data_IF_946716438617
#
_entry.id   IF_946716438617
#
_cell.length_a   1.000
_cell.length_b   1.000
_cell.length_c   1.000
_cell.angle_alpha   90.00
_cell.angle_beta   90.00
_cell.angle_gamma   90.00
#
_symmetry.space_group_name_H-M   'P 1'
#
loop_
_entity.id
_entity.type
_entity.pdbx_description
1 polymer ?
#
# COMPACT_ATOMS: atom_id res chain seq x y z
N UNK A 1 36.03 -18.44 -19.63
CA UNK A 1 34.98 -19.21 -19.99
C UNK A 1 33.59 -18.33 -19.04
N UNK A 2 33.46 -17.74 -20.18
CA UNK A 2 32.23 -16.81 -19.59
C UNK A 2 31.17 -17.17 -19.05
N UNK A 3 31.32 -16.72 -17.99
CA UNK A 3 29.59 -16.92 -17.10
C UNK A 3 28.94 -15.70 -17.12
N UNK A 4 27.57 -15.91 -18.23
CA UNK A 4 27.30 -14.49 -17.97
C UNK A 4 26.08 -14.75 -17.30
N UNK A 5 26.16 -13.71 -16.30
CA UNK A 5 24.92 -13.59 -15.15
C UNK A 5 23.77 -13.04 -15.88
N UNK A 6 22.77 -13.81 -16.12
CA UNK A 6 21.25 -13.46 -16.53
C UNK A 6 21.19 -12.68 -15.88
N UNK A 7 20.69 -11.37 -16.34
CA UNK A 7 19.77 -10.75 -15.48
C UNK A 7 18.61 -10.84 -15.81
N UNK A 8 17.63 -11.12 -14.59
CA UNK A 8 16.20 -11.70 -15.57
C UNK A 8 15.58 -10.42 -15.66
N UNK A 9 15.49 -9.67 -16.67
CA UNK A 9 14.75 -8.60 -16.66
C UNK A 9 13.39 -9.10 -16.78
N UNK A 10 13.02 -8.27 -15.88
CA UNK A 10 11.19 -8.07 -15.20
C UNK A 10 10.60 -7.80 -16.48
N UNK A 11 9.54 -8.53 -16.38
CA UNK A 11 8.58 -8.08 -17.99
C UNK A 11 8.08 -7.33 -17.03
N UNK A 12 6.97 -6.29 -18.17
CA UNK A 12 5.36 -5.49 -17.68
C UNK A 12 4.70 -6.69 -17.68
N UNK A 13 4.48 -6.40 -16.47
CA UNK A 13 2.87 -7.21 -16.20
C UNK A 13 1.62 -6.24 -15.69
N UNK A 14 0.80 -7.06 -16.28
CA UNK A 14 -0.84 -6.10 -15.80
C UNK A 14 -1.26 -6.96 -14.33
N UNK A 15 -1.11 -6.03 -13.31
CA UNK A 15 -1.52 -6.69 -12.03
C UNK A 15 -2.77 -6.49 -11.88
N UNK A 16 -3.22 -7.30 -11.15
CA UNK A 16 -4.77 -6.86 -10.55
C UNK A 16 -4.66 -6.82 -8.68
N UNK A 17 -5.34 -5.73 -8.19
CA UNK A 17 -5.07 -5.93 -6.44
C UNK A 17 -6.42 -7.04 -6.32
N UNK A 18 -6.31 -8.34 -5.59
CA UNK A 18 -6.70 -9.03 -5.05
C UNK A 18 -7.26 -9.71 -4.04
N UNK A 19 -6.51 -8.83 -2.90
CA UNK A 19 -6.90 -8.64 -1.38
C UNK A 19 -8.26 -7.66 -0.74
N UNK A 20 -8.64 -8.21 0.37
CA UNK A 20 -9.72 -6.89 0.38
C UNK A 20 -8.88 -5.67 1.19
N UNK A 21 -9.73 -4.35 1.39
CA UNK A 21 -9.13 -3.81 2.57
C UNK A 21 -8.81 -4.10 4.07
N UNK A 22 -8.10 -3.59 4.80
CA UNK A 22 -8.17 -3.91 6.25
C UNK A 22 -8.84 -2.62 6.83
N UNK A 23 -9.94 -3.00 7.38
CA UNK A 23 -10.88 -1.78 8.20
C UNK A 23 -12.02 -2.68 8.74
N UNK A 24 -12.79 -1.65 9.79
CA UNK A 24 -13.98 -1.73 10.30
C UNK A 24 -14.70 -0.23 10.30
N UNK A 25 -15.77 0.27 10.85
CA UNK A 25 -16.74 1.13 11.04
C UNK A 25 -15.52 2.07 12.08
N UNK A 26 -14.75 1.65 13.12
CA UNK A 26 -14.28 2.12 13.72
C UNK A 26 -13.12 3.11 13.58
N UNK A 27 -12.37 2.35 11.80
CA UNK A 27 -11.50 2.98 11.37
C UNK A 27 -11.43 4.44 11.16
N UNK A 28 -10.72 5.15 11.21
CA UNK A 28 -10.33 6.70 12.02
C UNK A 28 -9.27 7.29 10.58
N UNK A 29 -8.24 6.40 10.39
CA UNK A 29 -7.41 6.91 9.34
C UNK A 29 -7.10 6.08 8.16
N UNK A 30 -7.06 6.28 7.36
CA UNK A 30 -6.30 5.46 5.86
C UNK A 30 -4.88 5.52 5.39
N UNK A 31 -4.85 4.17 5.69
CA UNK A 31 -3.21 4.03 4.97
C UNK A 31 -3.55 3.41 3.40
N UNK A 32 -2.61 4.13 2.35
CA UNK A 32 -2.62 3.88 1.04
C UNK A 32 -1.27 3.36 0.49
N UNK A 33 -1.04 2.21 -0.01
CA UNK A 33 0.04 2.06 -0.66
C UNK A 33 -0.10 2.62 -2.05
N UNK A 34 0.56 2.43 -3.15
CA UNK A 34 0.61 2.32 -4.65
C UNK A 34 -0.05 1.26 -5.11
N UNK A 35 0.42 -0.11 -5.04
CA UNK A 35 0.10 -1.17 -5.43
C UNK A 35 0.93 -2.22 -4.66
N UNK A 36 -0.14 -3.49 -4.27
CA UNK A 36 1.08 -4.52 -3.58
C UNK A 36 2.33 -4.93 -4.05
N UNK A 37 3.25 -5.10 -3.35
CA UNK A 37 4.74 -5.20 -4.43
C UNK A 37 4.45 -7.45 -4.81
N UNK A 38 5.35 -7.66 -5.58
CA UNK A 38 5.42 -9.33 -5.56
C UNK A 38 5.18 -10.00 -4.53
N UNK A 39 6.17 -9.63 -3.20
CA UNK A 39 5.80 -10.37 -2.29
C UNK A 39 4.70 -10.47 -1.41
N UNK A 40 4.03 -9.11 -1.33
CA UNK A 40 3.04 -8.54 -1.19
C UNK A 40 1.72 -9.72 -1.57
N UNK A 41 1.89 -9.70 -3.12
CA UNK A 41 1.02 -10.33 -3.80
C UNK A 41 1.22 -11.83 -3.38
N UNK A 42 2.12 -12.29 -3.47
CA UNK A 42 2.93 -13.83 -2.94
C UNK A 42 2.06 -14.24 -1.64
N UNK A 43 2.17 -13.14 -0.43
CA UNK A 43 1.85 -13.93 1.34
C UNK A 43 0.51 -13.39 1.01
N UNK A 44 -0.47 -12.67 0.07
CA UNK A 44 -1.54 -12.18 0.04
C UNK A 44 -1.78 -11.07 1.35
N UNK A 45 -1.09 -10.19 1.47
CA UNK A 45 -1.64 -9.02 2.82
C UNK A 45 -0.31 -8.40 2.58
N UNK A 46 -0.54 -7.13 2.49
CA UNK A 46 0.05 -5.76 2.34
C UNK A 46 1.24 -5.30 3.28
N UNK A 47 2.31 -5.19 2.77
CA UNK A 47 3.46 -5.04 3.31
C UNK A 47 4.46 -5.65 3.39
N UNK A 48 4.34 -6.97 3.08
CA UNK A 48 4.75 -8.45 3.42
C UNK A 48 6.01 -8.87 2.89
N UNK A 49 6.99 -7.74 2.59
CA UNK A 49 8.40 -7.63 1.95
C UNK A 49 8.95 -7.22 3.61
N UNK A 50 9.90 -8.62 3.83
CA UNK A 50 10.52 -8.56 5.26
C UNK A 50 11.11 -6.95 5.83
N UNK A 51 11.98 -6.21 4.69
CA UNK A 51 12.90 -5.11 4.74
C UNK A 51 11.46 -3.98 4.84
N UNK A 52 10.46 -4.80 4.01
CA UNK A 52 9.30 -2.52 4.99
C UNK A 52 9.14 -2.59 5.35
N UNK A 53 9.28 -1.10 5.79
CA UNK A 53 9.53 -0.65 7.29
C UNK A 53 7.58 -0.23 7.87
N UNK A 54 6.89 -0.29 6.89
CA UNK A 54 5.04 -0.17 7.79
C UNK A 54 5.09 -0.23 8.54
N UNK A 55 5.05 -1.50 9.53
CA UNK A 55 4.20 -2.09 10.28
C UNK A 55 5.57 -1.98 11.75
N UNK A 56 6.86 -1.60 11.39
CA UNK A 56 7.73 -1.00 12.91
C UNK A 56 7.41 0.13 12.34
N UNK A 57 7.05 0.82 11.46
CA UNK A 57 7.03 2.58 11.95
C UNK A 57 5.61 2.90 12.44
N UNK A 58 4.10 2.02 11.98
CA UNK A 58 3.11 2.29 13.11
C UNK A 58 3.25 1.81 13.81
N UNK A 59 3.94 0.71 14.10
CA UNK A 59 3.46 0.05 15.95
C UNK A 59 4.38 1.54 16.49
N UNK A 60 5.85 1.87 16.12
CA UNK A 60 6.13 2.81 17.42
C UNK A 60 5.99 3.62 17.23
N UNK A 61 5.17 4.40 16.31
CA UNK A 61 3.83 5.61 16.25
C UNK A 61 3.45 5.60 17.57
N UNK A 62 2.45 4.02 17.25
CA UNK A 62 1.39 3.87 18.16
C UNK A 62 2.24 3.10 19.50
N UNK A 63 3.36 3.01 19.96
CA UNK A 63 4.01 2.73 21.11
C UNK A 63 3.66 1.43 21.68
N UNK A 64 3.02 0.18 20.35
CA UNK A 64 2.67 -0.70 20.93
C UNK A 64 3.71 -1.78 20.35
N UNK A 65 3.83 -2.81 20.50
CA UNK A 65 4.88 -3.91 20.08
C UNK A 65 4.47 -4.14 18.36
N UNK A 66 5.64 -4.63 17.83
CA UNK A 66 5.57 -5.04 16.65
C UNK A 66 4.56 -6.08 16.24
N UNK A 67 3.59 -6.17 15.31
CA UNK A 67 2.94 -7.18 15.28
C UNK A 67 3.92 -8.26 14.04
N UNK A 68 3.77 -8.95 14.14
CA UNK A 68 4.74 -10.55 13.49
C UNK A 68 3.88 -10.78 12.19
N UNK A 69 2.48 -11.61 12.62
CA UNK A 69 1.81 -12.28 11.76
C UNK A 69 0.81 -11.79 11.26
N UNK A 70 0.03 -12.01 9.62
CA UNK A 70 -1.16 -11.56 9.44
C UNK A 70 -2.28 -10.90 9.95
N UNK A 71 -2.28 -11.94 10.70
CA UNK A 71 -3.86 -12.02 12.02
C UNK A 71 -3.53 -10.64 13.50
N UNK A 72 -2.17 -10.76 13.65
CA UNK A 72 -1.55 -9.45 14.22
C UNK A 72 -1.68 -8.26 14.02
N UNK A 73 -1.18 -8.29 13.08
CA UNK A 73 -1.09 -6.79 12.09
C UNK A 73 -2.49 -6.49 11.92
N UNK A 74 -3.50 -7.90 11.37
CA UNK A 74 -5.00 -7.17 11.25
C UNK A 74 -5.79 -6.71 12.66
N UNK A 75 -5.34 -7.56 13.41
CA UNK A 75 -5.88 -6.57 14.92
C UNK A 75 -5.40 -5.43 15.12
N UNK A 76 -3.89 -5.42 15.32
CA UNK A 76 -3.44 -4.03 15.41
C UNK A 76 -3.68 -3.10 14.78
N UNK A 77 -4.29 -3.00 13.42
CA UNK A 77 -4.57 -1.92 12.69
C UNK A 77 -6.51 -1.62 12.74
N UNK A 78 -6.99 -2.68 13.41
CA UNK A 78 -8.45 -2.50 13.83
C UNK A 78 -7.97 -1.44 15.08
N UNK A 79 -7.60 -1.88 15.79
CA UNK A 79 -7.17 -1.63 17.82
C UNK A 79 -6.86 -0.12 17.40
N UNK A 80 -5.85 0.39 16.54
CA UNK A 80 -5.56 1.64 16.55
C UNK A 80 -5.86 2.48 15.43
N UNK A 81 -7.19 2.03 15.32
CA UNK A 81 -8.05 2.52 14.18
C UNK A 81 -7.30 3.07 12.77
N UNK A 82 -6.66 2.06 12.31
CA UNK A 82 -6.41 2.10 10.71
C UNK A 82 -6.37 1.52 9.65
N UNK A 83 -7.03 2.28 8.75
CA UNK A 83 -7.57 0.98 7.84
C UNK A 83 -6.38 1.15 6.44
N UNK A 84 -6.19 0.03 5.89
CA UNK A 84 -4.89 -0.26 4.93
C UNK A 84 -5.66 -0.50 4.07
N UNK A 85 -5.08 -0.05 3.03
CA UNK A 85 -5.25 -0.51 1.55
C UNK A 85 -4.26 -0.04 0.33
N UNK A 86 -4.68 0.12 -0.97
CA UNK A 86 -3.79 0.60 -1.69
C UNK A 86 -4.47 1.38 -2.89
N UNK A 87 -3.66 2.39 -3.33
CA UNK A 87 -4.41 3.21 -4.62
C UNK A 87 -4.93 2.85 -5.83
N UNK A 88 -4.07 1.64 -6.08
CA UNK A 88 -4.71 0.88 -7.60
C UNK A 88 -5.36 0.03 -7.26
N UNK A 89 -6.43 -0.81 -7.99
CA UNK A 89 -6.91 -1.80 -7.98
C UNK A 89 -6.29 -2.39 -9.56
N UNK A 90 -5.48 -1.77 -10.43
CA UNK A 90 -4.84 -2.91 -11.41
C UNK A 90 -4.05 -1.85 -12.13
N UNK A 91 -2.90 -2.56 -12.70
CA UNK A 91 -1.75 -1.59 -13.32
C UNK A 91 -1.15 -2.12 -14.15
N UNK A 92 -0.64 -2.13 -15.09
CA UNK A 92 0.57 -2.91 -16.04
C UNK A 92 2.30 -2.26 -14.89
N UNK A 93 2.77 -3.14 -14.63
CA UNK A 93 3.92 -2.37 -13.80
C UNK A 93 5.16 -3.99 -13.99
N UNK A 94 6.39 -3.13 -14.06
CA UNK A 94 7.20 -3.93 -13.71
C UNK A 94 7.72 -4.26 -12.72
N UNK A 95 7.68 -5.62 -11.89
CA UNK A 95 8.25 -5.93 -10.78
C UNK A 95 7.09 -5.34 -9.26
N UNK A 96 7.72 -4.05 -8.64
CA UNK A 96 7.92 -3.55 -7.43
C UNK A 96 8.07 -1.98 -8.07
N UNK A 97 8.07 -1.87 -9.35
CA UNK A 97 8.92 -0.17 -9.44
C UNK A 97 7.79 0.64 -9.97
N UNK A 98 7.31 1.23 -8.77
CA UNK A 98 5.93 2.47 -9.22
C UNK A 98 6.39 4.01 -10.36
N UNK A 99 7.92 3.63 -11.20
CA UNK A 99 8.25 4.33 -12.12
C UNK A 99 7.42 3.36 -13.33
N UNK A 100 7.73 2.58 -13.16
CA UNK A 100 7.08 1.68 -14.74
C UNK A 100 5.27 1.70 -14.50
N UNK A 101 4.56 2.22 -13.66
CA UNK A 101 3.63 2.38 -13.84
C UNK A 101 2.82 2.79 -15.16
N UNK A 102 1.84 1.87 -15.89
CA UNK A 102 0.92 2.04 -17.33
C UNK A 102 -0.20 1.74 -16.70
N UNK A 103 -1.68 2.37 -17.41
CA UNK A 103 -2.85 2.15 -17.81
C UNK A 103 -3.16 1.85 -16.28
N UNK A 104 -3.09 3.03 -14.93
CA UNK A 104 -3.47 2.92 -13.89
C UNK A 104 -5.63 2.60 -13.61
N UNK A 105 -5.50 2.12 -12.56
CA UNK A 105 -6.86 2.13 -12.54
C UNK A 105 -7.16 1.60 -10.81
N UNK A 106 -7.89 2.92 -10.69
CA UNK A 106 -7.87 3.31 -9.00
C UNK A 106 -8.61 2.43 -8.41
N UNK A 107 -8.43 2.15 -7.04
CA UNK A 107 -9.64 1.35 -6.12
C UNK A 107 -10.78 2.45 -6.08
N UNK A 108 -12.00 1.98 -5.78
CA UNK A 108 -13.11 2.62 -5.11
C UNK A 108 -13.36 2.90 -3.61
N UNK A 109 -12.22 3.69 -3.14
CA UNK A 109 -12.32 3.97 -1.40
C UNK A 109 -13.71 4.12 -1.02
N UNK A 110 -14.68 4.35 -1.75
CA UNK A 110 -16.54 3.97 -1.14
C UNK A 110 -16.73 2.96 0.03
N UNK A 111 -16.04 1.61 -0.52
CA UNK A 111 -16.03 0.60 -0.48
C UNK A 111 -15.58 1.04 1.31
N UNK A 112 -14.73 1.77 1.95
CA UNK A 112 -14.20 1.83 3.72
C UNK A 112 -14.75 3.68 3.97
N UNK A 113 -15.42 4.51 3.07
CA UNK A 113 -15.38 5.55 3.06
C UNK A 113 -17.10 5.63 3.49
N UNK A 114 -17.41 4.99 3.05
CA UNK A 114 -19.51 4.73 3.44
C UNK A 114 -19.42 4.46 5.20
N UNK A 115 -18.38 3.40 5.29
CA UNK A 115 -18.94 2.48 6.32
C UNK A 115 -18.07 2.95 7.45
N UNK A 116 -17.14 3.89 7.38
CA UNK A 116 -15.88 4.30 8.44
C UNK A 116 -15.77 5.58 8.32
N UNK A 117 -15.92 6.51 9.46
CA UNK A 117 -15.63 7.94 9.65
C UNK A 117 -13.93 8.18 9.45
N UNK A 118 -13.54 8.37 8.16
CA UNK A 118 -12.61 8.42 8.42
C UNK A 118 -11.77 10.16 8.21
N UNK A 119 -11.01 10.42 9.16
CA UNK A 119 -10.62 11.89 9.11
C UNK A 119 -9.41 11.97 8.81
N UNK A 120 -8.66 11.29 8.50
CA UNK A 120 -7.36 11.55 7.80
C UNK A 120 -6.91 10.36 6.71
N UNK A 121 -6.18 10.69 5.66
CA UNK A 121 -5.47 10.05 4.72
C UNK A 121 -3.97 10.32 4.19
N UNK A 122 -3.51 9.24 4.13
CA UNK A 122 -2.36 9.55 3.64
C UNK A 122 -1.63 8.19 3.12
N UNK A 123 -0.82 8.56 1.73
CA UNK A 123 -0.13 7.79 1.07
C UNK A 123 1.65 7.40 1.35
N UNK A 124 1.82 6.10 1.12
CA UNK A 124 3.12 5.68 1.89
C UNK A 124 3.96 5.54 0.69
N UNK A 125 4.92 7.13 0.33
CA UNK A 125 5.24 7.51 -1.24
C UNK A 125 4.99 8.19 -1.99
N UNK A 126 5.83 9.32 -3.01
CA UNK A 126 5.59 9.45 -4.17
C UNK A 126 4.51 9.08 -4.89
N UNK A 127 4.67 8.58 -5.59
CA UNK A 127 3.72 7.71 -6.66
C UNK A 127 2.27 7.66 -6.24
N UNK A 128 2.01 6.77 -5.27
CA UNK A 128 0.98 6.76 -4.23
C UNK A 128 -0.11 7.93 -3.85
N UNK A 129 0.91 9.27 -3.65
CA UNK A 129 0.29 11.06 -3.57
C UNK A 129 0.17 11.26 -4.61
N UNK A 130 0.90 11.30 -6.02
CA UNK A 130 0.29 11.77 -7.33
C UNK A 130 -0.90 10.58 -7.94
N UNK A 131 -0.92 9.42 -7.67
CA UNK A 131 -1.79 8.79 -8.18
C UNK A 131 -3.09 8.90 -7.70
N UNK A 132 -3.02 9.32 -6.44
CA UNK A 132 -4.06 9.40 -5.36
C UNK A 132 -4.64 11.14 -5.64
N UNK A 133 -3.99 12.28 -6.02
CA UNK A 133 -4.80 13.26 -6.48
C UNK A 133 -5.38 13.49 -7.89
N UNK A 134 -4.44 12.29 -8.44
CA UNK A 134 -4.80 12.16 -9.97
C UNK A 134 -6.55 11.81 -9.93
N UNK A 135 -6.70 10.26 -9.25
CA UNK A 135 -7.41 9.69 -9.71
C UNK A 135 -8.66 9.29 -8.46
N UNK A 136 -8.26 9.74 -7.33
CA UNK A 136 -9.14 9.10 -6.19
C UNK A 136 -9.72 10.77 -5.36
N UNK A 137 -8.87 11.56 -5.34
CA UNK A 137 -9.63 13.05 -4.66
C UNK A 137 -10.44 13.15 -5.42
N UNK A 138 -10.46 13.56 -6.86
CA UNK A 138 -11.78 13.96 -7.45
C UNK A 138 -12.87 13.55 -7.17
N UNK A 139 -12.89 12.35 -6.83
CA UNK A 139 -14.12 11.49 -6.25
C UNK A 139 -14.63 11.57 -5.44
N UNK A 140 -13.46 11.43 -3.80
CA UNK A 140 -13.66 11.27 -2.68
C UNK A 140 -13.53 12.99 -2.44
N UNK A 141 -12.75 13.85 -2.79
CA UNK A 141 -12.97 15.40 -1.73
C UNK A 141 -11.84 15.54 -0.88
N UNK A 142 -11.51 13.91 -0.06
CA UNK A 142 -10.37 14.37 0.84
C UNK A 142 -9.41 14.38 0.57
N UNK A 143 -8.30 15.21 1.35
CA UNK A 143 -7.11 15.33 1.03
C UNK A 143 -6.11 14.09 1.52
N UNK A 144 -5.27 13.76 1.08
CA UNK A 144 -4.34 12.94 2.15
C UNK A 144 -3.02 13.83 2.27
N UNK A 145 -2.38 13.08 2.54
CA UNK A 145 -0.79 13.36 3.47
C UNK A 145 0.11 12.61 2.36
N UNK A 146 1.14 12.90 2.03
CA UNK A 146 1.73 12.01 1.18
C UNK A 146 3.39 12.04 2.23
N UNK A 147 3.24 10.58 2.30
CA UNK A 147 4.39 10.03 3.02
C UNK A 147 5.98 9.75 2.99
N UNK A 148 6.64 9.66 3.36
CA UNK A 148 8.23 8.76 2.50
C UNK A 148 7.33 7.47 2.55
N UNK A 149 8.24 7.17 1.39
CA UNK A 149 8.12 5.19 0.94
C UNK A 149 8.57 4.49 2.14
N UNK A 150 8.10 3.48 2.59
CA UNK A 150 8.37 2.63 3.79
C UNK A 150 8.86 0.97 2.68
N UNK A 151 9.36 1.67 1.85
CA UNK A 151 10.13 0.67 1.04
C UNK A 151 11.62 0.05 0.72
N UNK A 152 11.98 -0.62 0.84
CA UNK A 152 13.68 -0.60 0.58
C UNK A 152 14.19 -0.08 -0.44
N UNK A 153 13.67 0.32 -1.35
CA UNK A 153 14.32 1.26 -2.31
C UNK A 153 14.47 2.84 -1.39
N UNK A 154 13.52 3.19 -0.63
CA UNK A 154 13.43 4.60 -0.09
C UNK A 154 14.16 4.37 1.06
N UNK A 155 15.15 3.33 1.49
CA UNK A 155 16.36 3.48 2.20
C UNK A 155 18.16 3.99 1.38
N UNK A 156 17.98 5.67 1.18
CA UNK A 156 19.16 6.03 1.29
C UNK A 156 19.77 6.63 2.32
#
# INVERSE_FOLDING_TARGET
MIMQTGEIKMQTEYIVHNFQPIYNEHSRILMLGTMPSPKSREVGFYYGHPRNRFWKVVSDVCRAPLPQTPEEKTAFALEYKIAVWDVLAGCEIKGADDSSIRNPVANDLDVILKHAKIQAVFTTGTKAGQLYKKYCLPKNGISAVTLPSTSPANCR
#
